data_IF_678002258911
#
_entry.id   IF_678002258911
#
_cell.length_a   1.000
_cell.length_b   1.000
_cell.length_c   1.000
_cell.angle_alpha   90.00
_cell.angle_beta   90.00
_cell.angle_gamma   90.00
#
_symmetry.space_group_name_H-M   'P 1'
#
loop_
_entity.id
_entity.type
_entity.pdbx_description
1 polymer ?
#
# COMPACT_ATOMS: atom_id res chain seq x y z
N UNK A 1 -5.52 -0.96 -22.84
CA UNK A 1 -6.02 -0.71 -21.32
C UNK A 1 -6.14 -2.09 -20.53
N UNK A 2 -6.53 -2.95 -20.79
CA UNK A 2 -6.73 -4.22 -19.84
C UNK A 2 -5.30 -4.30 -19.11
N UNK A 3 -4.38 -4.50 -20.14
CA UNK A 3 -3.03 -4.48 -19.42
C UNK A 3 -2.70 -3.51 -18.21
N UNK A 4 -2.88 -2.89 -18.43
CA UNK A 4 -2.96 -1.33 -17.26
C UNK A 4 -3.89 -1.89 -16.29
N UNK A 5 -5.14 -2.10 -16.36
CA UNK A 5 -5.75 -2.30 -14.82
C UNK A 5 -5.58 -3.55 -14.58
N UNK A 6 -4.91 -4.56 -14.84
CA UNK A 6 -4.06 -6.21 -14.41
C UNK A 6 -2.75 -5.43 -13.82
N UNK A 7 -1.94 -4.47 -14.19
CA UNK A 7 -1.04 -3.43 -13.57
C UNK A 7 -1.29 -3.04 -12.31
N UNK A 8 -2.80 -2.11 -12.45
CA UNK A 8 -2.78 -1.20 -11.22
C UNK A 8 -3.48 -2.17 -9.99
N UNK A 9 -4.59 -3.18 -10.27
CA UNK A 9 -5.06 -4.11 -9.49
C UNK A 9 -3.58 -5.16 -8.62
N UNK A 10 -2.99 -5.27 -9.37
CA UNK A 10 -1.64 -6.05 -8.88
C UNK A 10 -0.77 -4.82 -8.14
N UNK A 11 -0.90 -4.10 -8.14
CA UNK A 11 0.18 -2.50 -7.19
C UNK A 11 -0.72 -2.56 -6.14
N UNK A 12 -2.13 -2.75 -6.29
CA UNK A 12 -2.96 -2.40 -5.27
C UNK A 12 -3.00 -3.47 -4.27
N UNK A 13 -2.93 -4.88 -4.85
CA UNK A 13 -2.87 -6.04 -3.37
C UNK A 13 -1.46 -6.27 -2.86
N UNK A 14 -0.59 -5.50 -3.85
CA UNK A 14 1.21 -5.54 -3.54
C UNK A 14 1.38 -4.51 -2.30
N UNK A 15 0.59 -2.51 -2.73
CA UNK A 15 0.65 -2.29 -1.39
C UNK A 15 -0.46 -2.22 -0.12
N UNK A 16 -1.37 -3.37 -0.41
CA UNK A 16 -2.15 -3.46 0.40
C UNK A 16 -1.58 -4.46 1.69
N UNK A 17 -1.03 -5.19 0.59
CA UNK A 17 -0.16 -6.76 1.31
C UNK A 17 1.07 -6.27 2.07
N UNK A 18 1.76 -5.32 1.37
CA UNK A 18 2.85 -4.66 2.47
C UNK A 18 2.45 -3.60 3.20
N UNK A 19 1.70 -2.39 3.73
CA UNK A 19 0.92 -2.36 4.58
C UNK A 19 0.23 -3.23 5.74
N UNK A 20 -0.48 -4.16 5.48
CA UNK A 20 -0.97 -5.26 6.29
C UNK A 20 0.40 -5.90 6.99
N UNK A 21 1.40 -6.61 6.22
CA UNK A 21 2.53 -6.99 6.71
C UNK A 21 2.91 -6.18 7.83
N UNK A 22 3.37 -4.96 7.49
CA UNK A 22 4.14 -4.40 8.30
C UNK A 22 2.98 -3.98 10.06
N UNK A 23 2.02 -4.14 9.94
CA UNK A 23 1.39 -4.40 11.45
C UNK A 23 1.06 -5.44 11.97
N UNK A 24 1.37 -6.79 11.31
CA UNK A 24 1.59 -7.95 11.28
C UNK A 24 2.88 -8.14 11.65
N UNK A 25 4.15 -7.33 11.14
CA UNK A 25 5.59 -7.75 11.85
C UNK A 25 5.83 -6.87 13.27
N UNK A 26 4.68 -6.24 13.51
CA UNK A 26 4.95 -5.43 14.66
C UNK A 26 4.36 -6.51 16.11
N UNK A 27 2.75 -7.04 15.55
CA UNK A 27 2.16 -7.22 16.52
C UNK A 27 2.61 -8.66 16.62
N UNK A 28 3.57 -9.59 15.79
CA UNK A 28 4.35 -10.92 16.27
C UNK A 28 5.53 -10.43 16.67
N UNK A 29 5.85 -9.55 17.19
CA UNK A 29 7.07 -9.19 17.87
C UNK A 29 8.44 -9.89 16.93
N UNK A 30 8.22 -9.45 15.47
CA UNK A 30 9.28 -9.84 14.45
C UNK A 30 10.20 -8.30 14.04
N UNK A 31 9.51 -7.16 14.65
CA UNK A 31 9.70 -5.94 14.44
C UNK A 31 9.70 -5.15 15.51
N UNK A 32 10.82 -4.28 15.77
CA UNK A 32 10.60 -3.34 16.90
C UNK A 32 9.76 -2.16 15.95
N UNK A 33 9.05 -1.69 16.75
CA UNK A 33 8.23 -0.24 17.06
C UNK A 33 7.72 0.63 18.02
N UNK A 34 8.97 1.06 18.79
CA UNK A 34 9.25 2.28 19.76
C UNK A 34 8.31 3.24 19.34
N UNK A 35 7.67 3.40 18.55
CA UNK A 35 6.43 4.88 18.18
C UNK A 35 5.44 4.38 18.18
N UNK A 36 5.40 3.36 18.78
CA UNK A 36 3.65 2.93 18.23
C UNK A 36 2.90 2.67 17.19
N UNK A 37 3.09 2.45 16.11
CA UNK A 37 2.62 3.49 15.15
C UNK A 37 2.32 2.24 14.08
N UNK A 38 2.44 1.38 14.70
CA UNK A 38 2.54 0.11 13.69
C UNK A 38 3.06 -0.09 12.61
N UNK A 39 4.49 0.16 12.58
CA UNK A 39 5.33 0.41 11.23
C UNK A 39 6.72 0.12 11.74
N UNK A 40 7.22 -1.00 11.18
CA UNK A 40 8.93 -1.11 11.72
C UNK A 40 9.43 0.16 11.71
N UNK A 41 10.28 0.60 12.63
CA UNK A 41 11.73 1.50 13.03
C UNK A 41 12.09 1.21 11.20
N UNK A 42 12.97 0.03 11.20
CA UNK A 42 13.49 -0.17 10.61
C UNK A 42 13.13 0.20 8.89
N UNK A 43 11.83 0.36 8.65
CA UNK A 43 11.17 0.77 7.53
C UNK A 43 10.69 2.51 7.52
N UNK A 44 10.71 2.66 9.01
CA UNK A 44 10.34 3.88 9.07
C UNK A 44 11.64 4.93 8.79
N UNK A 45 12.56 4.19 9.22
CA UNK A 45 13.84 5.20 8.60
C UNK A 45 14.22 5.48 7.31
N UNK A 46 13.82 4.39 6.51
CA UNK A 46 13.69 4.25 4.86
C UNK A 46 12.81 5.05 4.07
N UNK A 47 11.63 4.23 4.57
CA UNK A 47 10.01 4.69 3.90
C UNK A 47 9.06 4.80 4.31
N UNK A 48 9.58 6.06 5.40
CA UNK A 48 8.05 7.18 6.08
C UNK A 48 7.38 7.80 5.03
N UNK A 49 7.92 8.44 3.71
CA UNK A 49 7.25 8.98 2.89
C UNK A 49 6.18 7.86 2.63
N UNK A 50 6.90 6.76 2.40
CA UNK A 50 5.63 5.61 1.77
C UNK A 50 4.20 5.20 3.09
N UNK A 51 5.16 5.01 3.89
CA UNK A 51 3.50 4.67 4.95
C UNK A 51 2.96 5.78 5.45
N UNK A 52 3.60 7.29 5.78
CA UNK A 52 2.90 7.87 5.96
C UNK A 52 1.98 8.66 4.86
N UNK A 53 2.00 8.43 3.47
CA UNK A 53 1.18 9.13 2.39
C UNK A 53 0.43 7.56 2.76
N UNK A 54 0.26 6.50 3.20
CA UNK A 54 -0.47 5.21 2.51
C UNK A 54 -1.96 5.23 2.46
N UNK A 55 -2.31 6.79 2.74
CA UNK A 55 -3.77 7.26 2.61
C UNK A 55 -4.15 7.75 0.92
N UNK A 56 -3.07 8.62 0.71
CA UNK A 56 -3.07 9.42 -0.45
C UNK A 56 -2.96 8.12 -1.52
N UNK A 57 -1.94 7.48 -1.23
CA UNK A 57 -1.22 6.47 -2.26
C UNK A 57 -2.30 5.23 -2.84
N UNK A 58 -3.04 4.85 -1.71
CA UNK A 58 -4.38 4.34 -1.88
C UNK A 58 -5.55 4.51 -2.71
N UNK A 59 -5.83 5.94 -2.37
CA UNK A 59 -6.96 6.46 -2.69
C UNK A 59 -6.73 7.13 -4.13
N UNK A 60 -5.63 7.69 -4.84
CA UNK A 60 -4.73 8.12 -5.89
C UNK A 60 -5.18 6.70 -7.52
N UNK A 61 -4.79 5.57 -6.53
CA UNK A 61 -4.44 3.96 -6.82
C UNK A 61 -5.88 3.80 -7.29
N UNK A 62 -6.90 3.75 -6.13
CA UNK A 62 -8.50 3.41 -6.34
C UNK A 62 -9.10 4.21 -7.56
N UNK A 63 -8.89 5.65 -7.70
CA UNK A 63 -8.94 6.64 -8.60
C UNK A 63 -8.76 5.87 -9.97
N UNK A 64 -7.49 5.27 -10.24
CA UNK A 64 -6.26 5.19 -11.29
C UNK A 64 -7.32 4.02 -11.81
N UNK A 65 -7.50 2.80 -10.90
CA UNK A 65 -8.42 1.64 -11.08
C UNK A 65 -9.17 1.47 -11.68
N UNK A 66 -10.65 2.91 -10.84
CA UNK A 66 -11.57 3.01 -11.67
C UNK A 66 -12.12 3.88 -13.10
N UNK A 67 -10.94 4.64 -12.92
CA UNK A 67 -10.69 5.59 -14.28
C UNK A 67 -10.96 4.49 -15.59
N UNK A 68 -9.49 3.45 -15.35
CA UNK A 68 -9.22 2.49 -16.29
C UNK A 68 -10.34 1.21 -16.69
N UNK A 69 -10.86 1.04 -15.21
CA UNK A 69 -12.40 0.03 -15.74
C UNK A 69 -12.99 0.36 -16.26
N UNK A 70 -13.98 1.91 -16.39
CA UNK A 70 -14.70 2.66 -17.17
C UNK A 70 -14.19 2.55 -18.53
N UNK A 71 -13.14 2.83 -18.80
CA UNK A 71 -12.43 2.87 -20.32
C UNK A 71 -12.21 1.11 -20.69
N UNK A 72 -12.22 0.48 -19.86
CA UNK A 72 -12.38 -1.09 -20.66
C UNK A 72 -13.60 -1.43 -20.68
N UNK A 73 -14.31 -1.13 -19.87
CA UNK A 73 -15.69 -1.89 -19.99
C UNK A 73 -17.20 -0.75 -20.60
N UNK A 74 -17.03 0.40 -20.76
CA UNK A 74 -17.58 0.91 -21.38
C UNK A 74 -16.97 1.85 -22.90
#
# INVERSE_FOLDING_TARGET
MQDILVVLVFLAVLFGGVYWYAGYSIRSGFAKDENQNFIPDAWEDKFNWFFSSKVLIMFFLGIAIGYTIAKVIG
#
